data_IF_510014428852
#
_entry.id   IF_510014428852
#
_cell.length_a   1.000
_cell.length_b   1.000
_cell.length_c   1.000
_cell.angle_alpha   90.00
_cell.angle_beta   90.00
_cell.angle_gamma   90.00
#
_symmetry.space_group_name_H-M   'P 1'
#
loop_
_entity.id
_entity.type
_entity.pdbx_description
1 polymer ?
#
# COMPACT_ATOMS: atom_id res chain seq x y z
N UNK A 1 16.44 1.05 -10.90
CA UNK A 1 16.80 2.12 -11.65
C UNK A 1 15.59 3.26 -12.19
N UNK A 2 15.76 3.92 -11.82
CA UNK A 2 14.68 5.50 -12.38
C UNK A 2 15.40 6.54 -13.21
N UNK A 3 14.88 6.74 -14.50
CA UNK A 3 15.68 7.38 -15.35
C UNK A 3 17.44 6.68 -15.93
N UNK A 4 18.54 7.66 -15.53
CA UNK A 4 19.78 7.39 -15.12
C UNK A 4 20.45 7.10 -14.35
N UNK A 5 19.62 6.88 -13.35
CA UNK A 5 19.65 6.68 -11.63
C UNK A 5 19.65 5.51 -11.27
N UNK A 6 20.33 4.86 -10.57
CA UNK A 6 20.53 3.80 -9.61
C UNK A 6 20.60 3.98 -8.18
N UNK A 7 19.43 3.64 -7.68
CA UNK A 7 19.30 4.24 -6.13
C UNK A 7 19.63 3.51 -5.10
N UNK A 8 20.65 3.50 -4.61
CA UNK A 8 21.43 2.31 -3.68
C UNK A 8 20.51 2.47 -2.43
N UNK A 9 21.17 1.34 -0.99
CA UNK A 9 20.42 1.92 -0.21
C UNK A 9 21.51 2.91 0.79
N UNK A 10 22.82 2.71 0.76
CA UNK A 10 23.59 3.97 1.38
C UNK A 10 22.70 5.44 0.54
N UNK A 11 22.75 5.45 -0.65
CA UNK A 11 21.85 6.41 -1.20
C UNK A 11 20.69 7.16 -0.27
N UNK A 12 19.55 6.45 -0.18
CA UNK A 12 18.22 6.12 0.60
C UNK A 12 18.77 6.46 1.98
N UNK A 13 19.66 6.05 2.63
CA UNK A 13 20.31 6.56 3.99
C UNK A 13 20.62 7.95 4.14
N UNK A 14 21.49 8.66 3.47
CA UNK A 14 22.03 9.56 3.27
C UNK A 14 21.01 10.35 3.16
N UNK A 15 20.20 10.52 1.78
CA UNK A 15 19.38 11.18 1.90
C UNK A 15 18.32 11.52 3.12
N UNK A 16 17.70 10.06 3.64
CA UNK A 16 16.78 10.21 5.45
C UNK A 16 17.27 11.14 5.96
N UNK A 17 18.39 11.22 6.61
CA UNK A 17 19.00 11.61 7.49
C UNK A 17 19.56 12.90 7.35
N UNK A 18 18.76 13.63 6.44
CA UNK A 18 18.44 14.70 6.19
C UNK A 18 17.49 15.84 6.89
N UNK A 19 16.58 14.75 7.20
CA UNK A 19 15.72 15.06 8.04
C UNK A 19 15.98 15.13 9.22
N UNK A 20 15.57 16.23 9.98
CA UNK A 20 15.84 16.82 11.46
C UNK A 20 15.35 15.81 12.60
N UNK A 21 14.46 14.67 12.08
CA UNK A 21 13.41 14.38 12.52
C UNK A 21 14.07 12.67 12.77
N UNK A 22 15.12 12.44 12.13
CA UNK A 22 15.54 11.22 11.71
C UNK A 22 16.98 10.86 11.65
N UNK A 23 17.56 9.55 12.67
CA UNK A 23 18.93 9.63 12.86
C UNK A 23 19.32 8.63 11.58
N UNK A 24 20.55 8.68 11.41
CA UNK A 24 21.69 7.45 10.64
C UNK A 24 21.15 6.04 10.92
N UNK A 25 20.82 5.58 12.10
CA UNK A 25 20.74 3.86 12.31
C UNK A 25 19.50 4.10 12.32
N UNK A 26 17.96 5.07 12.47
CA UNK A 26 16.57 4.76 12.10
C UNK A 26 16.46 4.47 10.24
N UNK A 27 17.43 5.33 9.92
CA UNK A 27 17.13 5.25 8.40
C UNK A 27 17.75 4.04 7.76
N UNK A 28 19.18 3.28 8.59
CA UNK A 28 19.68 2.08 8.44
C UNK A 28 18.55 1.25 8.77
N UNK A 29 18.35 1.31 9.80
CA UNK A 29 16.78 0.51 10.17
C UNK A 29 15.97 -0.22 9.31
N UNK A 30 14.96 1.20 8.85
CA UNK A 30 14.57 1.22 7.65
C UNK A 30 14.29 0.42 6.44
N UNK A 31 15.62 0.04 6.10
CA UNK A 31 16.01 -0.43 4.88
C UNK A 31 17.36 -2.09 5.58
N UNK A 32 17.14 -2.08 6.42
CA UNK A 32 17.72 -3.54 6.90
C UNK A 32 17.19 -4.86 6.28
N UNK A 33 17.49 -5.68 5.99
CA UNK A 33 17.15 -6.51 5.13
C UNK A 33 16.95 -7.83 6.00
N UNK A 34 16.88 -7.92 7.01
CA UNK A 34 16.65 -9.46 7.55
C UNK A 34 15.39 -9.53 7.55
N UNK A 35 14.40 -8.74 8.14
CA UNK A 35 13.14 -8.68 8.47
C UNK A 35 12.69 -8.78 7.09
N UNK A 36 12.44 -9.50 6.13
CA UNK A 36 11.44 -9.23 4.28
C UNK A 36 9.75 -9.31 4.80
N UNK A 37 9.85 -9.89 5.59
CA UNK A 37 7.73 -9.41 6.02
C UNK A 37 7.74 -8.20 7.08
N UNK A 38 8.40 -7.66 6.94
CA UNK A 38 7.99 -5.96 8.42
C UNK A 38 7.07 -5.24 6.85
N UNK A 39 5.88 -5.53 7.39
CA UNK A 39 4.76 -4.75 6.03
C UNK A 39 4.74 -3.31 7.06
N UNK A 40 5.05 -2.81 8.60
CA UNK A 40 5.02 -1.77 9.07
C UNK A 40 6.49 -0.92 8.58
N UNK A 41 7.30 -1.62 8.79
CA UNK A 41 8.50 -1.09 8.19
C UNK A 41 8.43 -0.17 7.03
N UNK A 42 8.49 -1.35 6.30
CA UNK A 42 7.70 -0.92 4.43
C UNK A 42 7.14 -0.03 4.15
N UNK A 43 6.32 0.67 5.24
CA UNK A 43 5.11 1.42 5.02
C UNK A 43 5.41 2.58 5.36
N UNK A 44 6.34 2.36 6.76
CA UNK A 44 6.88 3.82 7.10
C UNK A 44 8.34 4.52 6.29
N UNK A 45 8.92 3.48 5.95
CA UNK A 45 9.79 4.07 4.44
C UNK A 45 9.89 4.47 3.63
N UNK A 46 8.26 4.25 3.04
CA UNK A 46 7.45 5.08 2.01
C UNK A 46 7.04 6.17 2.50
N UNK A 47 6.38 6.50 3.62
CA UNK A 47 6.11 7.53 3.94
C UNK A 47 7.31 8.60 4.61
N UNK A 48 8.30 8.01 5.24
CA UNK A 48 10.11 8.87 5.44
C UNK A 48 10.02 9.64 4.22
N UNK A 49 10.13 8.33 3.00
CA UNK A 49 10.97 8.76 1.54
C UNK A 49 9.72 10.02 0.83
N UNK A 50 8.72 9.84 1.02
CA UNK A 50 7.63 10.33 0.26
C UNK A 50 7.75 12.18 0.95
N UNK A 51 8.11 12.32 2.37
CA UNK A 51 8.30 13.80 2.88
C UNK A 51 10.01 14.00 2.50
N UNK A 52 10.30 13.73 1.37
CA UNK A 52 11.61 14.33 0.82
C UNK A 52 11.52 15.29 -0.32
N UNK A 53 10.28 14.61 -0.93
CA UNK A 53 9.84 15.69 -1.77
C UNK A 53 9.80 17.05 -1.23
N UNK A 54 9.63 17.31 -0.31
CA UNK A 54 8.98 18.73 0.46
C UNK A 54 10.53 19.49 0.98
N UNK A 55 11.46 18.98 0.79
CA UNK A 55 12.89 19.02 1.47
C UNK A 55 13.76 20.10 0.40
N UNK A 56 14.63 20.95 0.72
CA UNK A 56 14.92 21.29 -0.15
C UNK A 56 16.17 20.78 -0.74
N UNK A 57 16.69 21.43 -2.20
CA UNK A 57 17.60 20.21 -2.79
C UNK A 57 19.01 20.55 -2.45
N UNK A 58 19.74 19.39 -2.12
CA UNK A 58 21.00 19.78 -1.90
C UNK A 58 21.80 20.96 -2.74
N UNK A 59 23.29 21.74 -2.58
CA UNK A 59 23.74 22.36 -3.24
C UNK A 59 24.48 21.54 -4.25
N UNK A 60 25.16 20.51 -3.94
CA UNK A 60 25.42 19.44 -4.68
C UNK A 60 24.58 18.97 -5.82
N UNK A 61 25.09 19.27 -6.98
CA UNK A 61 24.56 18.66 -8.33
C UNK A 61 23.64 17.36 -7.97
N UNK A 62 25.00 16.61 -8.19
CA UNK A 62 25.30 14.94 -8.10
C UNK A 62 24.11 14.45 -6.83
N UNK A 63 24.24 14.89 -5.43
CA UNK A 63 22.89 15.07 -4.57
C UNK A 63 21.47 15.13 -4.81
N UNK A 64 21.56 16.26 -5.35
CA UNK A 64 20.01 16.99 -5.90
C UNK A 64 19.22 15.97 -7.11
N UNK A 65 19.95 15.74 -8.26
CA UNK A 65 19.99 14.25 -8.90
C UNK A 65 18.98 12.96 -8.00
N UNK A 66 20.14 12.61 -7.35
CA UNK A 66 19.55 11.84 -6.42
C UNK A 66 18.33 11.97 -5.82
N UNK A 67 18.41 13.17 -4.61
CA UNK A 67 17.25 13.39 -4.57
C UNK A 67 15.93 13.51 -4.58
N UNK A 68 16.48 13.67 -6.32
CA UNK A 68 15.19 14.11 -7.48
C UNK A 68 14.63 12.44 -7.77
N UNK A 69 15.46 11.34 -8.23
CA UNK A 69 15.41 10.41 -8.18
C UNK A 69 14.52 9.22 -7.24
N UNK A 70 14.62 9.77 -6.00
CA UNK A 70 14.30 9.16 -4.90
C UNK A 70 12.60 9.44 -4.21
N UNK A 71 12.97 11.20 -4.61
CA UNK A 71 11.27 11.86 -4.37
C UNK A 71 10.60 11.21 -5.62
N UNK A 72 11.20 11.03 -6.82
CA UNK A 72 9.97 10.49 -7.96
C UNK A 72 9.71 8.83 -7.73
N UNK A 73 10.42 8.09 -7.03
CA UNK A 73 10.07 6.98 -6.39
C UNK A 73 9.60 6.90 -5.91
N UNK A 74 9.77 7.15 -4.62
CA UNK A 74 8.84 7.65 -3.13
C UNK A 74 7.35 8.11 -4.01
N UNK A 75 7.11 9.05 -4.09
CA UNK A 75 6.05 9.56 -4.94
C UNK A 75 5.52 8.16 -5.80
N UNK A 76 5.80 7.19 -6.62
CA UNK A 76 5.49 6.53 -7.53
C UNK A 76 5.03 5.39 -6.70
N UNK A 77 5.61 4.80 -5.75
CA UNK A 77 5.23 3.79 -4.49
C UNK A 77 4.00 4.15 -3.44
N UNK A 78 3.83 6.32 -3.48
CA UNK A 78 3.08 6.30 -2.67
C UNK A 78 1.33 6.16 -3.31
N UNK A 79 1.66 6.55 -5.21
CA UNK A 79 0.70 6.11 -5.81
C UNK A 79 -0.22 4.81 -5.24
N UNK A 80 0.48 3.78 -4.89
CA UNK A 80 -0.03 2.63 -4.89
C UNK A 80 -0.51 2.60 -3.14
N UNK A 81 0.53 2.82 -2.34
CA UNK A 81 0.43 2.67 -0.83
C UNK A 81 -0.73 3.55 0.23
N UNK A 82 -0.59 4.46 -0.45
CA UNK A 82 -2.06 5.51 0.06
C UNK A 82 -3.36 5.31 -0.07
N UNK A 83 -4.04 4.82 -1.18
CA UNK A 83 -5.01 4.05 -1.24
C UNK A 83 -5.26 3.32 -0.10
N UNK A 84 -4.26 2.44 0.68
CA UNK A 84 -4.94 1.07 1.27
C UNK A 84 -4.81 1.85 2.70
N UNK A 85 -4.10 3.31 3.22
CA UNK A 85 -3.42 3.19 3.86
C UNK A 85 -4.17 5.22 4.64
N UNK A 86 -4.99 5.55 3.47
CA UNK A 86 -4.60 6.92 4.15
C UNK A 86 -6.88 6.96 4.59
N UNK A 87 -7.01 6.84 5.47
CA UNK A 87 -8.19 6.58 5.73
C UNK A 87 -9.39 8.03 4.85
N UNK A 88 -8.80 9.38 5.18
CA UNK A 88 -9.29 10.12 4.49
C UNK A 88 -9.83 10.21 2.83
N UNK A 89 -9.37 8.97 2.18
CA UNK A 89 -8.98 9.26 1.06
C UNK A 89 -10.66 8.36 0.18
N UNK A 90 -11.31 9.10 -0.72
CA UNK A 90 -12.60 8.61 -1.48
C UNK A 90 -12.00 7.48 -2.45
N UNK A 91 -13.14 6.48 -2.55
CA UNK A 91 -12.48 5.09 -3.58
C UNK A 91 -12.29 5.99 -4.89
N UNK A 92 -13.20 6.93 -5.42
CA UNK A 92 -12.89 7.92 -6.27
C UNK A 92 -11.13 8.73 -6.65
N UNK A 93 -10.71 8.76 -5.41
CA UNK A 93 -9.55 9.25 -5.10
C UNK A 93 -8.52 7.92 -5.36
N UNK A 94 -8.93 7.13 -4.25
CA UNK A 94 -8.41 5.57 -4.76
C UNK A 94 -8.08 4.88 -6.18
N UNK A 95 -8.86 5.09 -6.82
CA UNK A 95 -9.05 4.68 -8.21
C UNK A 95 -8.23 5.62 -9.19
N UNK A 96 -7.96 7.19 -9.19
CA UNK A 96 -7.04 7.99 -9.54
C UNK A 96 -6.04 7.78 -9.17
N UNK A 97 -5.44 7.24 -7.78
CA UNK A 97 -4.15 7.02 -7.54
C UNK A 97 -4.07 5.89 -8.23
N UNK A 98 -4.42 5.04 -7.98
CA UNK A 98 -3.75 3.53 -8.23
C UNK A 98 -3.70 3.58 -9.79
N UNK A 99 -4.41 4.13 -10.59
CA UNK A 99 -4.48 4.14 -12.01
C UNK A 99 -3.56 4.94 -12.46
N UNK A 100 -2.90 6.35 -11.78
CA UNK A 100 -1.80 7.00 -11.54
C UNK A 100 -0.39 6.13 -11.64
N UNK A 101 -0.59 5.22 -10.72
CA UNK A 101 0.24 4.14 -10.44
C UNK A 101 0.56 3.31 -11.35
N UNK A 102 -0.43 2.94 -12.03
CA UNK A 102 -0.65 1.58 -12.95
C UNK A 102 0.27 2.19 -14.06
N UNK A 103 -0.18 3.50 -14.94
CA UNK A 103 0.27 4.18 -16.31
C UNK A 103 1.95 4.13 -15.52
N UNK A 104 2.35 4.60 -14.53
CA UNK A 104 4.14 5.02 -14.44
C UNK A 104 4.85 3.94 -14.33
N UNK A 105 4.10 2.90 -13.68
CA UNK A 105 4.85 1.42 -13.33
C UNK A 105 4.55 1.01 -15.17
N UNK A 106 4.18 1.01 -15.52
CA UNK A 106 3.82 0.11 -17.57
C UNK A 106 4.92 1.59 -18.33
N UNK A 107 4.72 2.67 -17.78
CA UNK A 107 6.11 3.40 -18.53
C UNK A 107 7.35 3.09 -17.80
N UNK A 108 7.81 2.92 -16.77
CA UNK A 108 9.16 2.16 -15.92
C UNK A 108 9.51 0.93 -16.21
N UNK A 109 8.50 0.45 -16.87
CA UNK A 109 8.62 -1.68 -16.78
C UNK A 109 9.12 -0.98 -18.28
N UNK A 110 8.49 -0.26 -19.19
CA UNK A 110 8.78 -0.29 -20.44
C UNK A 110 10.34 0.56 -20.95
N UNK A 111 10.48 1.41 -19.80
CA UNK A 111 11.90 1.95 -20.07
C UNK A 111 12.93 1.24 -19.55
N UNK A 112 12.87 0.64 -18.46
CA UNK A 112 13.85 0.21 -17.30
C UNK A 112 13.56 -1.54 -17.61
N UNK A 113 12.51 -2.25 -18.15
CA UNK A 113 12.91 -3.53 -17.81
C UNK A 113 12.22 -3.95 -17.02
N UNK A 114 13.15 -4.86 -15.96
CA UNK A 114 13.21 -5.13 -14.71
C UNK A 114 14.07 -4.55 -13.76
N UNK A 115 14.56 -2.92 -14.02
CA UNK A 115 15.77 -2.63 -13.56
C UNK A 115 15.22 -1.37 -12.58
N UNK A 116 13.42 -1.69 -12.68
CA UNK A 116 13.16 -0.35 -11.70
C UNK A 116 12.29 -1.24 -10.53
N UNK A 117 11.44 -2.32 -10.83
CA UNK A 117 10.59 -3.67 -10.41
C UNK A 117 10.54 -4.48 -11.08
N UNK A 118 10.35 -5.58 -10.49
CA UNK A 118 10.91 -6.94 -10.72
C UNK A 118 9.86 -7.33 -11.40
N UNK A 119 9.72 -8.69 -12.26
CA UNK A 119 8.49 -9.00 -13.18
C UNK A 119 7.12 -9.76 -12.31
N UNK A 120 7.36 -10.22 -10.78
CA UNK A 120 6.49 -10.50 -10.15
C UNK A 120 5.57 -9.22 -9.62
N UNK A 121 6.60 -8.35 -9.05
CA UNK A 121 6.03 -7.40 -8.48
C UNK A 121 5.46 -6.09 -9.27
N UNK A 122 5.75 -6.18 -10.87
CA UNK A 122 5.28 -5.78 -11.44
C UNK A 122 3.75 -6.17 -11.86
N UNK A 123 3.85 -7.25 -12.34
CA UNK A 123 2.62 -7.99 -12.41
C UNK A 123 1.63 -8.09 -11.38
N UNK A 124 1.83 -8.52 -10.21
CA UNK A 124 1.71 -8.57 -8.66
C UNK A 124 0.33 -7.22 -8.99
N UNK A 125 1.52 -6.00 -8.48
CA UNK A 125 0.60 -4.88 -8.70
C UNK A 125 -0.25 -4.13 -9.64
N UNK A 126 -0.09 -4.57 -10.54
CA UNK A 126 -1.11 -4.11 -12.04
C UNK A 126 -2.13 -5.08 -11.97
N UNK A 127 -1.93 -6.39 -11.09
CA UNK A 127 -3.44 -6.83 -10.66
C UNK A 127 -4.41 -6.92 -9.96
N UNK A 128 -3.89 -5.76 -8.69
CA UNK A 128 -4.36 -5.19 -7.72
C UNK A 128 -5.16 -4.27 -8.45
N UNK A 129 -4.52 -2.97 -9.31
CA UNK A 129 -4.90 -2.07 -9.91
C UNK A 129 -6.39 -2.76 -10.79
N UNK A 130 -6.25 -3.51 -11.66
CA UNK A 130 -7.12 -4.39 -12.21
C UNK A 130 -8.64 -4.51 -11.75
N UNK A 131 -7.94 -5.67 -10.05
CA UNK A 131 -8.91 -5.86 -9.69
C UNK A 131 -10.00 -4.66 -8.96
N UNK A 132 -9.34 -3.83 -8.28
CA UNK A 132 -9.79 -2.66 -7.79
C UNK A 132 -11.11 -2.19 -9.11
N UNK A 133 -10.50 -1.82 -9.84
CA UNK A 133 -11.56 -1.38 -11.05
C UNK A 133 -12.34 -2.28 -11.49
N UNK A 134 -12.17 -3.46 -11.57
CA UNK A 134 -13.20 -4.77 -12.42
C UNK A 134 -14.44 -4.83 -10.78
N UNK A 135 -13.47 -4.86 -9.84
CA UNK A 135 -14.24 -4.93 -8.52
C UNK A 135 -15.51 -4.39 -8.45
N UNK A 136 -14.70 -2.92 -8.37
CA UNK A 136 -15.92 -1.43 -8.65
C UNK A 136 -16.85 -2.28 -9.69
N UNK A 137 -16.55 -1.73 -10.90
CA UNK A 137 -17.59 -2.27 -12.30
C UNK A 137 -18.79 -2.92 -11.58
N UNK A 138 -18.43 -4.16 -11.16
CA UNK A 138 -18.93 -5.01 -10.76
C UNK A 138 -20.03 -4.91 -9.65
N UNK A 139 -19.47 -4.14 -8.69
CA UNK A 139 -20.49 -3.48 -7.80
C UNK A 139 -21.45 -2.78 -8.21
N UNK A 140 -20.82 -1.47 -9.21
CA UNK A 140 -21.60 -0.63 -9.62
C UNK A 140 -22.69 -1.34 -10.81
N UNK A 141 -22.32 -2.24 -11.26
CA UNK A 141 -23.44 -3.40 -11.91
C UNK A 141 -24.69 -3.93 -11.02
N UNK A 142 -24.31 -4.63 -9.75
CA UNK A 142 -25.34 -5.60 -8.88
C UNK A 142 -25.57 -4.27 -7.97
N UNK A 143 -25.12 -2.78 -8.32
CA UNK A 143 -26.06 -1.98 -7.28
C UNK A 143 -27.67 -1.64 -8.10
N UNK A 144 -28.33 -2.32 -7.03
CA UNK A 144 -29.99 -2.19 -6.97
C UNK A 144 -29.87 -0.58 -6.36
N UNK A 145 -31.04 -0.05 -6.73
CA UNK A 145 -31.32 1.73 -6.64
C UNK A 145 -31.66 1.88 -5.39
N UNK A 146 -31.61 1.20 -4.38
CA UNK A 146 -31.57 1.25 -3.06
C UNK A 146 -30.61 1.01 -2.32
N UNK A 147 -30.04 -0.07 -2.49
CA UNK A 147 -28.41 -0.70 -1.49
C UNK A 147 -27.35 0.33 -2.14
N UNK A 148 -26.94 1.52 -1.17
CA UNK A 148 -25.14 2.04 -0.82
C UNK A 148 -24.24 1.27 -0.96
N UNK A 149 -24.37 0.77 -1.79
CA UNK A 149 -23.04 -0.09 -1.73
C UNK A 149 -21.82 0.52 -1.73
N UNK A 150 -21.00 -0.10 -0.75
CA UNK A 150 -19.64 0.50 -0.16
C UNK A 150 -18.37 -0.59 -0.58
N UNK A 151 -17.30 -0.26 -1.04
CA UNK A 151 -16.25 -1.18 -1.38
C UNK A 151 -14.84 -0.49 -0.78
N UNK A 152 -14.18 -1.52 0.28
CA UNK A 152 -13.29 -0.78 0.82
C UNK A 152 -12.19 -1.94 0.44
N UNK A 153 -11.54 -1.32 -0.61
CA UNK A 153 -10.09 -1.80 -0.94
C UNK A 153 -9.23 -2.57 -0.10
N UNK A 154 -9.07 -2.10 1.31
CA UNK A 154 -8.14 -2.99 1.67
C UNK A 154 -9.16 -4.28 2.87
N UNK A 155 -9.67 -4.51 2.56
CA UNK A 155 -10.45 -5.56 2.17
C UNK A 155 -10.30 -6.61 1.16
N UNK A 156 -10.22 -6.49 0.14
CA UNK A 156 -8.88 -7.57 -0.84
C UNK A 156 -7.77 -8.22 -0.83
N UNK A 157 -7.22 -7.84 0.54
CA UNK A 157 -5.77 -8.38 1.08
C UNK A 157 -6.30 -9.83 1.74
N UNK A 158 -5.01 -10.10 2.31
CA UNK A 158 -4.79 -11.71 3.01
C UNK A 158 -4.89 -11.38 4.56
N UNK A 159 -5.13 -10.43 5.04
CA UNK A 159 -5.07 -9.98 6.61
C UNK A 159 -5.92 -11.15 7.28
N UNK A 160 -7.30 -11.16 6.92
CA UNK A 160 -8.25 -11.88 7.73
C UNK A 160 -7.56 -13.26 7.23
N UNK A 161 -7.17 -14.11 6.56
CA UNK A 161 -6.74 -14.98 6.34
C UNK A 161 -5.02 -15.62 7.13
N UNK A 162 -4.93 -14.51 7.71
CA UNK A 162 -3.19 -14.40 8.31
C UNK A 162 -3.18 -14.53 9.34
N UNK A 163 -4.82 -13.93 9.98
CA UNK A 163 -5.45 -13.92 11.08
C UNK A 163 -5.77 -15.35 11.31
N UNK A 164 -6.15 -16.10 11.02
CA UNK A 164 -7.00 -17.44 10.66
C UNK A 164 -5.33 -18.49 11.03
N UNK A 165 -4.58 -18.27 10.08
CA UNK A 165 -3.32 -18.85 10.32
C UNK A 165 -2.40 -18.54 11.90
N UNK A 166 -2.63 -17.38 12.32
CA UNK A 166 -2.04 -16.49 13.70
C UNK A 166 -3.15 -17.85 14.41
N UNK A 167 -4.27 -17.75 14.76
CA UNK A 167 -5.28 -18.79 15.60
C UNK A 167 -4.60 -19.90 15.28
N UNK A 168 -4.41 -20.48 14.39
CA UNK A 168 -4.29 -21.86 14.03
C UNK A 168 -2.88 -22.55 14.88
N UNK A 169 -1.82 -21.53 14.76
CA UNK A 169 -0.69 -21.59 15.89
C UNK A 169 -0.60 -21.53 16.83
N UNK A 170 -1.54 -20.62 17.23
CA UNK A 170 -1.93 -20.26 18.79
C UNK A 170 -3.02 -21.21 19.44
N UNK A 171 -3.52 -22.15 18.77
CA UNK A 171 -4.00 -23.10 19.62
C UNK A 171 -3.83 -23.97 20.41
N UNK A 172 -2.71 -24.67 20.48
CA UNK A 172 -2.00 -25.34 21.44
C UNK A 172 -0.74 -24.97 21.15
N UNK A 173 0.13 -25.61 22.21
CA UNK A 173 2.43 -25.39 22.24
C UNK A 173 2.50 -26.20 21.27
N UNK A 174 1.68 -26.36 19.97
CA UNK A 174 2.21 -27.00 18.61
C UNK A 174 2.29 -26.27 17.64
N UNK A 175 2.95 -25.10 17.39
CA UNK A 175 3.46 -24.07 16.36
C UNK A 175 3.20 -24.94 14.89
N UNK A 176 3.77 -26.15 14.64
CA UNK A 176 4.12 -26.87 13.35
C UNK A 176 2.84 -27.89 13.82
N UNK A 177 2.42 -28.09 12.80
CA UNK A 177 1.21 -29.09 12.13
C UNK A 177 1.21 -29.95 11.26
N UNK A 178 0.64 -31.28 11.11
CA UNK A 178 1.01 -31.79 9.63
C UNK A 178 -0.70 -31.20 8.95
N UNK A 179 -0.94 -31.62 8.09
CA UNK A 179 -2.20 -31.43 6.67
C UNK A 179 -3.39 -31.88 7.55
N UNK A 180 -3.18 -32.73 8.58
CA UNK A 180 -4.56 -33.57 8.92
C UNK A 180 -4.61 -32.59 10.81
N UNK A 181 -4.01 -32.21 11.01
CA UNK A 181 -4.08 -31.22 12.39
C UNK A 181 -4.55 -29.34 11.88
N UNK A 182 -3.89 -29.50 10.62
CA UNK A 182 -3.84 -28.12 10.15
C UNK A 182 -5.22 -27.56 9.70
N UNK A 183 -6.12 -29.13 9.35
CA UNK A 183 -7.76 -29.37 8.92
C UNK A 183 -8.60 -28.96 10.29
N UNK A 184 -8.17 -29.77 11.31
CA UNK A 184 -8.49 -29.93 11.98
C UNK A 184 -8.51 -28.16 13.19
N UNK A 185 -7.51 -27.94 12.99
CA UNK A 185 -6.80 -26.35 13.52
C UNK A 185 -7.86 -25.59 12.68
N UNK A 186 -8.27 -25.05 11.63
CA UNK A 186 -8.90 -24.55 10.77
C UNK A 186 -10.40 -24.28 11.04
N UNK A 187 -11.12 -25.70 11.74
CA UNK A 187 -12.09 -25.64 11.65
C UNK A 187 -12.32 -25.31 13.18
N UNK A 188 -11.49 -25.23 13.65
CA UNK A 188 -12.27 -24.91 15.18
C UNK A 188 -12.04 -23.16 15.55
N UNK A 189 -10.84 -23.01 14.33
CA UNK A 189 -10.42 -21.05 14.27
C UNK A 189 -11.43 -20.80 13.18
N UNK A 190 -12.10 -21.33 12.83
CA UNK A 190 -13.38 -20.57 11.97
C UNK A 190 -14.38 -20.64 12.54
N UNK A 191 -14.53 -21.71 13.68
CA UNK A 191 -15.55 -21.96 14.98
C UNK A 191 -15.76 -20.65 15.47
N UNK A 192 -14.50 -20.53 15.94
CA UNK A 192 -14.23 -19.32 17.32
C UNK A 192 -14.74 -18.25 16.44
N UNK A 193 -13.96 -17.73 15.44
CA UNK A 193 -14.18 -16.84 14.62
C UNK A 193 -15.45 -16.22 13.84
N UNK A 194 -15.92 -16.85 13.72
CA UNK A 194 -17.70 -16.97 13.29
C UNK A 194 -18.51 -16.91 14.47
N UNK A 195 -18.03 -17.53 16.18
CA UNK A 195 -18.67 -17.19 17.32
C UNK A 195 -18.57 -15.36 17.74
N UNK A 196 -17.05 -14.82 17.32
CA UNK A 196 -16.81 -13.33 17.80
C UNK A 196 -17.44 -12.75 16.75
N UNK A 197 -17.65 -12.88 15.58
CA UNK A 197 -18.60 -12.16 14.60
C UNK A 197 -19.18 -11.29 15.12
N UNK A 198 -20.28 -13.26 15.59
CA UNK A 198 -21.66 -13.00 16.02
C UNK A 198 -21.79 -12.43 17.34
N UNK A 199 -20.43 -12.37 18.42
CA UNK A 199 -20.72 -11.78 20.01
C UNK A 199 -19.76 -10.58 19.74
N UNK A 200 -19.80 -9.61 19.41
CA UNK A 200 -18.52 -8.65 19.15
C UNK A 200 -17.81 -8.08 20.36
N UNK A 201 -18.87 -8.58 21.72
CA UNK A 201 -18.62 -8.19 22.87
C UNK A 201 -17.74 -9.11 23.77
N UNK A 202 -17.37 -10.66 22.94
CA UNK A 202 -16.87 -11.36 23.51
C UNK A 202 -14.98 -11.40 23.16
N UNK A 203 -14.98 -10.86 22.01
CA UNK A 203 -13.63 -9.93 21.50
C UNK A 203 -13.78 -9.13 20.87
N UNK A 204 -13.57 -8.29 21.57
CA UNK A 204 -13.39 -6.60 21.08
C UNK A 204 -11.94 -6.18 19.94
N UNK A 205 -11.33 -7.34 19.59
CA UNK A 205 -10.22 -7.24 19.19
C UNK A 205 -8.58 -6.50 19.33
N UNK A 206 -7.82 -6.59 18.92
CA UNK A 206 -6.64 -5.58 19.75
C UNK A 206 -7.28 -3.91 19.13
N UNK A 207 -7.88 -2.95 20.23
CA UNK A 207 -8.08 -2.34 20.42
C UNK A 207 -6.78 -0.93 20.09
N UNK A 208 -6.42 -1.09 18.69
CA UNK A 208 -5.36 -0.22 18.18
C UNK A 208 -5.70 1.53 18.45
N UNK A 209 -4.92 1.96 19.32
CA UNK A 209 -5.19 3.41 19.52
C UNK A 209 -4.73 4.59 18.50
N UNK A 210 -5.77 5.11 18.13
CA UNK A 210 -5.92 6.04 17.26
C UNK A 210 -4.94 5.57 15.92
N UNK A 211 -5.77 5.75 14.49
CA UNK A 211 -5.23 5.83 13.30
C UNK A 211 -4.65 6.43 12.55
N UNK A 212 -4.88 7.89 12.88
CA UNK A 212 -4.64 9.03 12.18
C UNK A 212 -2.88 9.71 12.75
N UNK A 213 -2.69 9.56 11.19
CA UNK A 213 -1.40 9.82 11.38
C UNK A 213 -0.14 9.31 11.81
N UNK A 214 -0.30 8.32 12.22
CA UNK A 214 1.02 7.56 12.50
C UNK A 214 1.62 6.40 11.54
N UNK A 215 3.35 6.60 11.57
CA UNK A 215 3.96 5.95 10.93
C UNK A 215 3.73 4.44 10.79
N UNK A 216 3.87 3.56 9.81
CA UNK A 216 4.06 2.54 9.31
C UNK A 216 2.70 1.84 9.88
N UNK A 217 1.47 2.05 9.79
CA UNK A 217 -0.13 1.73 10.14
C UNK A 217 0.17 0.74 8.35
N UNK A 218 -0.17 -0.40 8.74
CA UNK A 218 -0.14 -1.63 8.35
C UNK A 218 -1.83 -2.00 8.08
N UNK A 219 -2.26 -1.82 9.01
CA UNK A 219 -3.51 -2.86 9.12
C UNK A 219 -5.02 -1.63 9.68
N UNK A 220 -5.47 -1.24 8.60
CA UNK A 220 -6.97 -0.14 8.65
C UNK A 220 -7.84 -0.91 8.36
N UNK A 221 -8.92 -0.66 9.37
CA UNK A 221 -10.15 -0.97 9.24
C UNK A 221 -11.25 -0.36 8.59
N UNK A 222 -12.69 -0.57 8.05
CA UNK A 222 -13.51 -0.60 6.85
C UNK A 222 -13.96 0.81 7.87
N UNK A 223 -14.27 0.83 9.18
CA UNK A 223 -14.95 1.54 10.74
C UNK A 223 -14.30 2.97 10.95
N UNK A 224 -13.00 2.53 10.54
CA UNK A 224 -11.52 4.11 10.56
C UNK A 224 -11.96 4.71 9.51
N UNK A 225 -12.48 4.20 8.20
CA UNK A 225 -12.27 4.92 6.77
C UNK A 225 -13.38 5.71 7.09
N UNK A 226 -13.08 7.39 6.68
CA UNK A 226 -13.55 8.42 6.72
C UNK A 226 -13.85 9.01 5.19
N UNK A 227 -13.24 8.70 4.55
CA UNK A 227 -13.49 9.14 2.67
C UNK A 227 -14.78 8.32 2.05
N UNK A 228 -15.18 8.94 1.25
CA UNK A 228 -16.70 8.32 0.43
C UNK A 228 -16.06 7.06 0.08
N UNK A 229 -16.61 5.59 0.02
CA UNK A 229 -16.46 3.97 0.01
C UNK A 229 -17.67 4.05 -1.21
N UNK A 230 -18.57 5.11 -1.59
CA UNK A 230 -19.72 4.63 -2.48
C UNK A 230 -19.68 4.38 -3.63
N UNK A 231 -20.15 3.07 -4.13
CA UNK A 231 -19.20 2.47 -5.83
C UNK A 231 -20.02 3.76 -6.80
N UNK A 232 -21.29 4.23 -6.52
CA UNK A 232 -22.24 4.53 -7.28
C UNK A 232 -21.86 6.00 -7.48
N UNK A 233 -20.91 6.62 -6.73
CA UNK A 233 -20.21 7.96 -6.61
C UNK A 233 -18.86 7.86 -7.61
N UNK A 234 -18.57 6.66 -8.14
CA UNK A 234 -17.45 6.92 -8.89
C UNK A 234 -17.70 7.09 -10.45
N UNK A 235 -17.22 7.76 -10.83
CA UNK A 235 -16.39 7.91 -12.24
C UNK A 235 -15.70 7.38 -12.80
N UNK A 236 -15.64 5.74 -13.13
CA UNK A 236 -14.49 4.91 -13.63
C UNK A 236 -13.69 5.41 -14.65
N UNK A 237 -14.26 5.80 -15.55
CA UNK A 237 -13.72 6.55 -16.95
C UNK A 237 -13.36 7.64 -16.60
N UNK A 238 -13.44 8.62 -16.06
CA UNK A 238 -13.50 9.92 -15.53
C UNK A 238 -11.93 9.79 -14.55
N UNK A 239 -11.64 9.18 -13.57
CA UNK A 239 -10.75 8.58 -12.50
C UNK A 239 -9.60 8.09 -13.41
N UNK A 240 -10.10 7.09 -14.08
CA UNK A 240 -8.76 6.75 -15.10
C UNK A 240 -8.32 7.36 -15.76
N UNK A 241 -8.79 8.45 -16.69
CA UNK A 241 -8.01 9.27 -17.26
C UNK A 241 -7.79 10.04 -16.78
N UNK A 242 -8.53 10.77 -15.28
CA UNK A 242 -7.65 11.62 -14.71
C UNK A 242 -6.49 11.38 -14.37
N UNK A 243 -5.90 10.13 -13.59
CA UNK A 243 -4.63 9.07 -13.33
C UNK A 243 -3.99 9.06 -14.55
N UNK A 244 -4.31 8.88 -15.77
CA UNK A 244 -3.62 8.73 -17.03
C UNK A 244 -2.64 10.32 -17.30
N UNK A 245 -3.44 11.31 -17.06
CA UNK A 245 -3.12 12.94 -17.41
C UNK A 245 -1.82 12.72 -16.50
N UNK A 246 -2.50 12.88 -14.80
CA UNK A 246 -1.72 13.02 -13.64
C UNK A 246 -0.25 11.96 -13.73
N UNK A 247 -0.27 11.01 -14.27
CA UNK A 247 0.68 10.13 -14.46
C UNK A 247 1.51 10.97 -15.76
N UNK A 248 1.52 11.21 -17.23
CA UNK A 248 2.24 11.91 -17.45
C UNK A 248 2.67 13.29 -16.59
N UNK A 249 1.87 13.62 -16.08
CA UNK A 249 2.18 15.29 -15.54
C UNK A 249 3.85 14.88 -14.98
N UNK A 250 3.70 13.98 -13.74
CA UNK A 250 4.34 13.88 -12.36
C UNK A 250 5.87 12.93 -13.85
N UNK A 251 5.51 12.22 -14.73
CA UNK A 251 6.84 12.11 -15.67
C UNK A 251 7.21 13.09 -16.55
N UNK A 252 6.83 14.11 -17.21
CA UNK A 252 7.10 15.73 -17.65
C UNK A 252 7.69 15.98 -16.45
N UNK A 253 6.85 16.42 -15.55
CA UNK A 253 7.53 17.12 -14.15
C UNK A 253 9.12 16.56 -14.13
N UNK A 254 9.56 15.49 -13.35
CA UNK A 254 10.53 14.64 -13.12
C UNK A 254 11.65 14.16 -14.25
N UNK A 255 11.40 14.25 -15.83
CA UNK A 255 12.16 13.59 -16.79
C UNK A 255 11.95 14.30 -17.53
N UNK A 256 11.06 15.66 -17.80
CA UNK A 256 10.85 16.36 -19.25
C UNK A 256 10.11 15.80 -20.30
N UNK A 257 9.72 16.49 -21.36
CA UNK A 257 8.74 15.58 -22.14
C UNK A 257 9.24 14.66 -23.33
#
# INVERSE_FOLDING_TARGET
MVGDTNIRPPDTVKHLSRHDDISVEQAAQLLDPLDKQNVPKAIALIQCLHNLQDLALPPNPTDAKMQKAIAFFAKFLSLFLFPFIKTEMSLSQQMCSLSTYGFQAAALQLKHGTGCMTGPLYTESQSVVKNTVFTTVRLQLLDLEDLKMKFYIILEGTDRLEVVFSDCRTQDHAKNFDIAQLATKLATATLINAAFQRNPELDRGHRQSSLTGALGIDHVNPKSWKGDTCVKNVDIQKEWDAGMLAANKILIQYFGP
#
